data_IF_055169233036
#
_entry.id   IF_055169233036
#
_cell.length_a   1.000
_cell.length_b   1.000
_cell.length_c   1.000
_cell.angle_alpha   90.00
_cell.angle_beta   90.00
_cell.angle_gamma   90.00
#
_symmetry.space_group_name_H-M   'P 1'
#
loop_
_entity.id
_entity.type
_entity.pdbx_description
1 polymer ?
#
# COMPACT_ATOMS: atom_id res chain seq x y z
N UNK A 1 -39.08 17.80 20.53
CA UNK A 1 -38.41 17.79 22.30
C UNK A 1 -37.09 16.98 21.94
N UNK A 2 -35.37 17.82 22.10
CA UNK A 2 -35.49 19.29 22.26
C UNK A 2 -34.36 19.94 21.11
N UNK A 3 -34.21 21.16 21.30
CA UNK A 3 -33.68 21.54 20.34
C UNK A 3 -31.61 22.40 20.68
N UNK A 4 -30.94 22.16 20.08
CA UNK A 4 -29.54 22.50 20.01
C UNK A 4 -29.56 23.76 20.17
N UNK A 5 -28.72 24.26 21.23
CA UNK A 5 -27.71 25.67 21.55
C UNK A 5 -27.00 25.48 20.58
N UNK A 6 -26.63 26.63 19.99
CA UNK A 6 -25.42 27.92 19.32
C UNK A 6 -24.21 28.38 20.73
N UNK A 7 -23.23 27.92 20.10
CA UNK A 7 -22.04 28.72 20.58
C UNK A 7 -22.08 30.22 20.19
N UNK A 8 -21.81 31.08 20.88
CA UNK A 8 -20.84 31.87 21.15
C UNK A 8 -20.53 33.13 22.86
N UNK A 9 -19.56 33.12 22.82
CA UNK A 9 -18.67 34.99 23.01
C UNK A 9 -17.86 34.63 23.75
N UNK A 10 -16.82 35.57 23.00
CA UNK A 10 -15.75 35.56 23.33
C UNK A 10 -15.74 37.08 24.57
N UNK A 11 -15.33 37.49 25.68
CA UNK A 11 -14.62 38.68 25.65
C UNK A 11 -13.40 39.07 26.69
N UNK A 12 -12.93 39.62 26.55
CA UNK A 12 -11.24 40.37 27.13
C UNK A 12 -11.61 41.00 27.81
N UNK A 13 -10.25 41.20 28.95
CA UNK A 13 -9.83 42.53 29.86
C UNK A 13 -10.40 41.96 31.01
N UNK A 14 -9.63 42.36 32.14
CA UNK A 14 -8.61 43.27 32.77
C UNK A 14 -7.74 43.44 33.83
N UNK A 15 -6.82 43.36 33.94
CA UNK A 15 -5.83 43.77 34.50
C UNK A 15 -5.58 44.31 36.18
N UNK A 16 -5.55 44.21 37.62
CA UNK A 16 -5.09 45.26 38.55
C UNK A 16 -4.24 44.19 39.47
N UNK A 17 -3.04 45.05 39.75
CA UNK A 17 -1.82 44.62 40.59
C UNK A 17 -2.59 45.15 41.95
N UNK A 18 -1.48 44.46 43.36
CA UNK A 18 -1.74 45.02 44.58
C UNK A 18 -1.37 43.76 45.76
N UNK A 19 0.25 43.25 45.50
CA UNK A 19 1.37 44.10 46.51
C UNK A 19 0.46 43.71 47.82
N UNK A 20 1.03 42.61 48.79
CA UNK A 20 1.65 42.95 50.28
C UNK A 20 2.83 41.72 50.67
N UNK A 21 3.86 42.39 50.86
CA UNK A 21 4.82 41.72 51.74
C UNK A 21 5.56 42.94 52.94
N UNK A 22 5.85 41.89 53.81
CA UNK A 22 5.88 41.36 54.82
C UNK A 22 5.88 41.93 56.29
N UNK A 23 6.42 41.60 57.67
CA UNK A 23 7.62 41.30 57.78
C UNK A 23 8.46 39.92 58.85
N UNK A 24 9.69 39.90 58.74
CA UNK A 24 10.53 39.10 58.95
C UNK A 24 10.51 39.07 60.67
N UNK A 25 10.92 38.21 61.65
CA UNK A 25 12.03 38.37 62.93
C UNK A 25 12.61 36.73 63.00
N UNK A 26 13.72 36.55 62.62
CA UNK A 26 15.04 36.64 63.58
C UNK A 26 14.48 35.17 64.42
N UNK A 27 16.35 34.79 63.89
CA UNK A 27 16.64 33.67 65.52
C UNK A 27 18.04 32.42 64.56
N UNK A 28 19.02 33.32 64.90
CA UNK A 28 20.10 32.57 64.24
C UNK A 28 21.05 31.62 65.31
N UNK A 29 21.39 30.30 65.13
CA UNK A 29 22.25 29.78 65.90
C UNK A 29 22.66 28.41 64.93
N UNK A 30 24.38 28.60 65.30
CA UNK A 30 25.53 27.92 64.76
C UNK A 30 25.94 27.23 65.83
N UNK A 31 25.86 25.75 65.15
CA UNK A 31 26.88 24.90 65.95
C UNK A 31 27.31 23.93 65.17
N UNK A 32 28.79 23.55 65.03
CA UNK A 32 29.49 22.88 64.15
C UNK A 32 29.11 21.64 64.34
N UNK A 33 29.80 20.64 63.23
CA UNK A 33 30.98 19.71 63.13
C UNK A 33 30.53 18.35 62.53
N UNK A 34 30.92 17.42 61.73
CA UNK A 34 30.87 16.26 61.82
C UNK A 34 30.34 15.38 60.45
N UNK A 35 30.82 15.01 59.32
CA UNK A 35 30.72 14.16 58.31
C UNK A 35 30.56 14.67 56.63
N UNK A 36 31.68 14.63 56.42
CA UNK A 36 31.97 14.70 54.66
C UNK A 36 32.06 13.50 54.37
N UNK A 37 31.10 13.23 54.18
CA UNK A 37 30.72 12.37 53.13
C UNK A 37 31.59 12.07 51.79
N UNK A 38 32.45 11.82 51.47
CA UNK A 38 32.90 11.24 50.39
C UNK A 38 32.31 10.85 49.13
N UNK A 39 31.32 11.46 48.50
CA UNK A 39 30.66 11.12 46.81
C UNK A 39 31.46 10.81 46.21
N UNK A 40 31.55 9.52 45.63
CA UNK A 40 32.12 9.48 44.79
C UNK A 40 32.02 9.78 43.41
N UNK A 41 33.05 10.37 43.15
CA UNK A 41 32.99 11.15 41.01
C UNK A 41 31.79 10.36 40.26
N UNK A 42 30.87 10.63 39.55
CA UNK A 42 30.22 10.17 39.01
C UNK A 42 30.71 9.41 37.69
N UNK A 43 30.74 8.31 37.53
CA UNK A 43 31.64 7.35 36.65
C UNK A 43 31.24 7.63 35.15
N UNK A 44 32.66 7.31 34.83
CA UNK A 44 32.62 8.27 33.36
C UNK A 44 31.28 7.32 32.53
N UNK A 45 30.48 8.79 31.92
CA UNK A 45 29.39 8.47 31.43
C UNK A 45 29.93 7.67 29.77
N UNK A 46 29.54 6.59 30.14
CA UNK A 46 29.53 5.75 29.00
C UNK A 46 29.85 6.02 27.56
N UNK A 47 29.94 6.13 26.29
CA UNK A 47 29.64 6.38 25.28
C UNK A 47 28.49 6.02 24.93
N UNK A 48 27.80 6.93 24.49
CA UNK A 48 26.54 7.04 23.62
C UNK A 48 26.75 6.18 23.15
N UNK A 49 25.85 5.03 22.52
CA UNK A 49 25.90 4.11 21.29
C UNK A 49 25.73 4.61 20.26
N UNK A 50 26.33 4.63 19.33
CA UNK A 50 26.14 5.05 17.94
C UNK A 50 24.94 5.48 17.19
N UNK A 51 24.87 6.65 16.99
CA UNK A 51 23.40 6.89 16.43
C UNK A 51 23.28 6.23 15.41
N UNK A 52 22.69 5.34 15.13
CA UNK A 52 22.33 4.41 14.32
C UNK A 52 21.79 4.73 12.88
N UNK A 53 22.57 4.66 11.90
CA UNK A 53 22.22 5.05 10.55
C UNK A 53 20.58 5.41 9.92
N UNK A 54 20.86 6.59 10.03
CA UNK A 54 19.69 6.95 9.29
C UNK A 54 18.80 6.48 7.73
N UNK A 55 17.87 5.84 7.74
CA UNK A 55 17.30 4.82 6.58
C UNK A 55 16.70 5.94 5.70
N UNK A 56 17.48 6.70 4.21
CA UNK A 56 16.51 7.23 3.58
C UNK A 56 15.20 6.17 2.70
N UNK A 57 14.23 7.56 2.99
CA UNK A 57 13.07 7.14 1.77
C UNK A 57 12.33 8.10 1.10
N UNK A 58 11.79 7.77 0.37
CA UNK A 58 11.22 8.39 -0.06
C UNK A 58 9.78 9.33 0.49
N UNK A 59 9.48 8.17 0.84
CA UNK A 59 8.16 8.32 1.96
C UNK A 59 8.14 8.49 3.23
N UNK A 60 7.21 9.27 3.87
CA UNK A 60 7.33 9.35 5.21
C UNK A 60 7.28 8.34 6.00
N UNK A 61 7.57 7.16 5.99
CA UNK A 61 7.50 6.26 7.07
C UNK A 61 8.38 6.31 8.17
N UNK A 62 7.87 5.43 9.24
CA UNK A 62 9.22 6.26 10.61
C UNK A 62 10.30 5.18 10.89
N UNK A 63 11.25 5.45 10.93
CA UNK A 63 12.21 4.53 10.84
C UNK A 63 12.50 3.64 11.40
N UNK A 64 11.70 3.28 12.20
CA UNK A 64 11.47 1.63 13.12
C UNK A 64 10.59 0.91 11.94
N UNK A 65 9.52 1.16 11.10
CA UNK A 65 8.85 1.15 10.00
C UNK A 65 9.85 0.60 8.80
N UNK A 66 11.27 1.27 8.83
CA UNK A 66 12.16 0.92 7.46
C UNK A 66 13.31 0.22 8.20
N UNK A 67 13.45 -0.30 9.37
CA UNK A 67 14.08 -0.90 9.70
C UNK A 67 12.91 -2.35 9.56
N UNK A 68 11.97 -2.28 9.86
CA UNK A 68 11.22 -3.58 9.90
C UNK A 68 11.07 -4.20 8.54
N UNK A 69 10.35 -3.51 7.52
CA UNK A 69 10.20 -3.21 6.60
C UNK A 69 11.25 -2.71 5.17
N UNK A 70 12.04 -2.98 5.06
CA UNK A 70 13.23 -2.46 4.27
C UNK A 70 12.88 -2.06 2.83
N UNK A 71 12.06 -2.72 2.13
CA UNK A 71 11.23 -2.91 1.04
C UNK A 71 10.25 -1.22 0.92
N UNK A 72 10.03 -1.12 2.00
CA UNK A 72 9.58 0.33 1.55
C UNK A 72 10.72 1.34 1.34
N UNK A 73 11.53 1.13 1.85
CA UNK A 73 12.70 2.33 1.58
C UNK A 73 12.61 2.69 -0.24
N UNK A 74 11.84 1.43 -0.97
CA UNK A 74 11.42 1.69 -2.26
C UNK A 74 10.63 2.58 -2.71
N UNK A 75 10.08 2.22 -4.34
CA UNK A 75 9.18 2.75 -5.36
C UNK A 75 8.37 1.74 -5.60
N UNK A 76 8.56 0.44 -5.44
CA UNK A 76 7.73 -0.78 -6.04
C UNK A 76 7.42 -1.73 -4.87
N UNK A 77 7.21 -1.02 -3.42
CA UNK A 77 6.97 -2.00 -2.63
C UNK A 77 5.00 -2.68 -2.46
N UNK A 78 4.88 -3.82 -2.00
CA UNK A 78 3.54 -3.93 -1.97
C UNK A 78 3.29 -4.19 -0.58
N UNK A 79 2.17 -4.75 -0.02
CA UNK A 79 1.61 -5.31 1.22
C UNK A 79 0.46 -5.94 1.22
N UNK A 80 -0.15 -7.00 1.39
CA UNK A 80 -1.02 -8.04 1.81
C UNK A 80 -1.64 -7.90 3.14
N UNK A 81 -2.36 -7.42 3.28
CA UNK A 81 -3.76 -7.53 4.80
C UNK A 81 -4.53 -8.40 4.53
N UNK A 82 -4.66 -9.24 5.61
CA UNK A 82 -5.84 -9.35 6.18
C UNK A 82 -6.65 -9.32 6.75
N UNK A 83 -8.06 -9.08 6.25
CA UNK A 83 -8.98 -8.16 6.73
C UNK A 83 -10.39 -8.50 7.15
N UNK A 84 -10.50 -8.47 8.19
CA UNK A 84 -12.39 -8.91 9.32
C UNK A 84 -12.98 -7.87 8.76
N UNK A 85 -13.57 -8.10 8.14
CA UNK A 85 -14.68 -6.98 7.73
C UNK A 85 -16.15 -7.91 8.15
N UNK A 86 -16.87 -7.71 6.78
CA UNK A 86 -18.18 -8.23 6.95
C UNK A 86 -17.74 -9.67 6.17
N UNK A 87 -17.07 -10.07 5.76
CA UNK A 87 -16.13 -11.05 5.14
C UNK A 87 -14.73 -11.02 5.65
N UNK A 88 -14.44 -11.94 6.29
CA UNK A 88 -12.47 -12.20 5.74
C UNK A 88 -12.34 -12.34 3.91
N UNK A 89 -10.91 -11.49 4.29
CA UNK A 89 -10.69 -11.34 2.85
C UNK A 89 -8.95 -10.72 2.78
N UNK A 90 -8.76 -10.65 1.76
CA UNK A 90 -7.32 -10.61 1.76
C UNK A 90 -6.92 -8.93 1.00
N UNK A 91 -6.14 -7.89 1.27
CA UNK A 91 -6.34 -6.74 0.70
C UNK A 91 -4.63 -6.98 0.02
N UNK A 92 -4.57 -7.25 -1.45
CA UNK A 92 -3.23 -7.26 -1.86
C UNK A 92 -3.16 -5.30 -2.27
N UNK A 93 -2.36 -4.89 -2.44
CA UNK A 93 -1.98 -3.54 -2.24
C UNK A 93 -0.25 -3.29 -3.02
N UNK A 94 -0.27 -2.60 -4.34
CA UNK A 94 1.29 -2.08 -5.08
C UNK A 94 1.30 -1.07 -5.10
N UNK A 95 2.00 -0.07 -4.11
CA UNK A 95 2.98 1.14 -4.62
C UNK A 95 2.33 1.41 -6.12
N UNK A 96 2.24 2.74 -6.32
CA UNK A 96 2.33 3.27 -7.67
C UNK A 96 2.08 4.84 -7.27
N UNK A 97 2.68 5.92 -7.87
CA UNK A 97 2.53 7.01 -8.08
C UNK A 97 2.39 7.82 -6.98
N UNK A 98 2.79 7.90 -5.95
CA UNK A 98 2.75 8.04 -4.44
C UNK A 98 1.47 7.23 -3.79
N UNK A 99 0.43 6.79 -4.33
CA UNK A 99 -0.18 5.62 -3.40
C UNK A 99 -0.43 4.60 -3.25
N UNK A 100 -1.56 3.24 -3.34
CA UNK A 100 -1.51 2.06 -3.71
C UNK A 100 -2.56 1.77 -4.34
N UNK A 101 -2.41 0.80 -5.24
CA UNK A 101 -3.36 0.32 -5.96
C UNK A 101 -3.81 -0.87 -5.58
N UNK A 102 -4.74 -1.26 -5.14
CA UNK A 102 -5.55 -2.04 -4.31
C UNK A 102 -6.12 -3.01 -4.77
N UNK A 103 -6.84 -4.28 -4.44
CA UNK A 103 -7.51 -5.70 -4.84
C UNK A 103 -7.41 -5.92 -3.47
N UNK A 104 -9.28 -6.33 -3.39
CA UNK A 104 -9.51 -7.03 -2.28
C UNK A 104 -9.77 -8.52 -2.96
N UNK A 105 -9.64 -9.40 -2.21
CA UNK A 105 -9.59 -10.99 -2.72
C UNK A 105 -10.17 -12.12 -2.24
N UNK A 106 -11.36 -12.60 -2.19
CA UNK A 106 -12.22 -12.74 -0.87
C UNK A 106 -11.64 -14.27 -0.91
N UNK A 107 -11.42 -15.08 -1.08
CA UNK A 107 -10.34 -16.54 -0.98
C UNK A 107 -9.19 -16.13 -0.91
N UNK A 108 -8.01 -15.01 -0.61
CA UNK A 108 -6.54 -14.80 -0.48
C UNK A 108 -5.85 -14.99 -2.30
N UNK A 109 -4.38 -14.83 -2.07
CA UNK A 109 -3.93 -14.93 -3.35
C UNK A 109 -4.30 -16.75 -3.73
N UNK A 110 -3.86 -16.73 -4.72
CA UNK A 110 -3.91 -18.34 -4.91
C UNK A 110 -2.05 -18.74 -5.07
N UNK A 111 -2.57 -19.84 -4.61
CA UNK A 111 -1.04 -20.73 -3.65
C UNK A 111 -1.57 -20.10 -2.32
N UNK A 112 -2.43 -18.87 -1.84
CA UNK A 112 -2.54 -18.57 -0.12
C UNK A 112 -3.53 -19.68 0.45
N UNK A 113 -4.82 -20.47 -0.21
CA UNK A 113 -5.99 -20.80 0.77
C UNK A 113 -6.41 -22.17 -0.03
N UNK A 114 -6.49 -23.54 0.58
CA UNK A 114 -6.45 -25.00 -0.23
C UNK A 114 -7.34 -25.42 -1.14
N UNK A 115 -7.90 -24.48 -1.99
CA UNK A 115 -8.24 -24.34 -3.10
C UNK A 115 -7.38 -24.63 -4.45
N UNK A 116 -7.61 -25.67 -5.45
CA UNK A 116 -7.16 -25.76 -6.30
C UNK A 116 -7.60 -25.09 -7.45
N UNK A 117 -8.20 -24.24 -7.63
CA UNK A 117 -8.91 -23.26 -8.28
C UNK A 117 -7.56 -22.65 -9.21
N UNK A 118 -7.98 -22.27 -10.60
CA UNK A 118 -6.96 -21.54 -11.53
C UNK A 118 -6.75 -20.04 -11.04
N UNK A 119 -8.08 -19.50 -11.48
CA UNK A 119 -8.04 -18.30 -11.04
C UNK A 119 -8.44 -17.78 -9.47
N UNK A 120 -9.02 -16.78 -9.14
CA UNK A 120 -9.39 -15.94 -8.03
C UNK A 120 -9.88 -14.55 -8.23
N UNK A 121 -11.63 -14.23 -7.85
CA UNK A 121 -11.89 -13.03 -8.04
C UNK A 121 -10.87 -11.65 -7.42
N UNK A 122 -10.33 -10.71 -7.87
CA UNK A 122 -9.70 -9.83 -7.13
C UNK A 122 -11.09 -8.38 -7.32
N UNK A 123 -11.68 -8.32 -6.32
CA UNK A 123 -12.43 -6.71 -6.56
C UNK A 123 -11.01 -5.64 -6.47
N UNK A 124 -11.01 -4.41 -7.79
CA UNK A 124 -10.19 -2.96 -7.78
C UNK A 124 -11.35 -2.35 -6.37
N UNK A 125 -10.50 -1.90 -5.48
CA UNK A 125 -11.39 -1.09 -4.41
C UNK A 125 -10.38 0.46 -4.52
N UNK A 126 -10.70 1.11 -3.83
CA UNK A 126 -10.41 2.67 -3.35
C UNK A 126 -8.47 3.01 -3.80
N UNK A 127 -8.02 3.71 -3.83
CA UNK A 127 -6.67 3.49 -3.97
C UNK A 127 -5.90 3.87 -2.33
N UNK A 128 -5.35 3.61 -1.38
CA UNK A 128 -4.53 4.03 -0.28
C UNK A 128 -3.76 4.79 -0.01
N UNK A 129 -3.59 5.47 1.48
CA UNK A 129 -2.60 6.07 1.20
C UNK A 129 -1.14 5.31 1.72
N UNK A 130 -0.34 5.76 1.17
CA UNK A 130 1.08 4.93 1.27
C UNK A 130 1.38 4.59 2.78
N UNK A 131 0.69 5.61 4.01
CA UNK A 131 1.45 5.15 4.95
C UNK A 131 0.09 3.83 5.95
N UNK A 132 -0.76 3.91 5.15
CA UNK A 132 -2.03 2.74 5.21
C UNK A 132 -1.19 1.30 4.87
N UNK A 133 -0.31 1.33 4.62
CA UNK A 133 0.78 0.06 4.06
C UNK A 133 1.58 -0.93 5.49
N UNK A 134 1.45 -0.10 6.21
CA UNK A 134 1.88 -0.60 7.74
C UNK A 134 0.99 -0.81 9.02
N UNK A 135 -0.59 -0.16 8.26
CA UNK A 135 -1.30 -0.38 8.72
C UNK A 135 -1.88 -1.71 9.87
N UNK A 136 -2.10 -1.70 10.76
CA UNK A 136 -2.42 -3.03 11.89
C UNK A 136 -3.52 -2.23 12.81
N UNK A 137 -4.93 -2.90 13.08
CA UNK A 137 -5.24 -2.81 14.01
C UNK A 137 -6.83 -3.00 13.84
N UNK A 138 -7.98 -2.78 15.04
CA UNK A 138 -9.13 -3.30 15.30
C UNK A 138 -9.72 -1.84 14.58
N UNK A 139 -10.71 -1.55 13.81
CA UNK A 139 -11.69 -0.71 13.35
C UNK A 139 -13.12 0.04 14.48
N UNK A 140 -12.90 -1.21 15.25
CA UNK A 140 -13.81 -0.86 16.55
C UNK A 140 -15.23 -1.42 15.73
N UNK A 141 -15.47 -1.74 14.75
CA UNK A 141 -17.10 -2.68 14.68
C UNK A 141 -17.08 -4.04 15.20
N UNK A 142 -18.14 -4.69 15.30
CA UNK A 142 -18.08 -5.84 16.14
C UNK A 142 -19.77 -6.60 15.15
N UNK A 143 -18.94 -7.70 14.39
CA UNK A 143 -20.27 -8.41 13.66
C UNK A 143 -21.29 -8.90 14.32
N UNK A 144 -22.26 -9.20 13.68
CA UNK A 144 -23.60 -10.41 14.40
C UNK A 144 -23.16 -11.32 15.12
N UNK A 145 -22.12 -11.86 14.60
CA UNK A 145 -21.07 -13.12 14.96
C UNK A 145 -20.81 -12.94 16.37
N UNK A 146 -20.42 -11.45 17.29
CA UNK A 146 -19.28 -11.27 17.84
C UNK A 146 -17.87 -11.06 17.84
N UNK A 147 -17.66 -11.08 16.48
CA UNK A 147 -16.33 -11.01 16.14
C UNK A 147 -16.28 -9.61 15.65
N UNK A 148 -14.88 -8.84 16.77
CA UNK A 148 -14.13 -7.88 15.97
C UNK A 148 -13.62 -7.49 14.87
N UNK A 149 -13.93 -6.43 13.91
CA UNK A 149 -13.34 -5.97 12.53
C UNK A 149 -12.15 -5.29 12.66
N UNK A 150 -11.21 -5.58 11.95
CA UNK A 150 -9.73 -4.92 11.74
C UNK A 150 -9.22 -5.31 10.85
N UNK A 151 -7.84 -5.37 10.66
CA UNK A 151 -6.54 -5.26 9.77
C UNK A 151 -5.33 -5.91 10.48
N UNK A 152 -4.82 -6.91 9.77
CA UNK A 152 -3.43 -7.37 10.29
C UNK A 152 -2.34 -7.40 8.99
N UNK A 153 -1.45 -6.79 9.09
CA UNK A 153 -0.07 -6.58 8.20
C UNK A 153 0.15 -8.31 7.94
N UNK A 154 -0.08 -8.66 6.80
CA UNK A 154 -0.13 -10.39 6.45
C UNK A 154 1.30 -10.12 5.97
N UNK A 155 1.77 -9.19 5.57
CA UNK A 155 2.85 -9.36 4.90
C UNK A 155 3.32 -7.98 3.74
N UNK A 156 4.65 -8.00 3.64
CA UNK A 156 5.26 -6.95 2.76
C UNK A 156 6.45 -7.07 1.87
N UNK A 157 6.64 -6.50 0.92
CA UNK A 157 8.02 -7.01 0.12
C UNK A 157 7.29 -5.72 -0.84
N UNK A 158 8.71 -5.84 -1.87
CA UNK A 158 8.74 -5.24 -3.19
C UNK A 158 8.24 -6.35 -4.69
N UNK A 159 7.65 -5.20 -5.50
CA UNK A 159 6.99 -6.31 -6.69
C UNK A 159 8.18 -6.36 -7.76
N UNK A 160 8.66 -7.13 -8.85
CA UNK A 160 8.52 -6.71 -10.02
C UNK A 160 7.32 -6.70 -11.44
N UNK A 161 7.31 -6.58 -12.29
CA UNK A 161 6.64 -6.30 -13.23
C UNK A 161 7.40 -7.36 -14.35
N UNK A 162 6.78 -8.42 -14.98
CA UNK A 162 7.44 -9.06 -15.68
C UNK A 162 6.62 -8.80 -17.05
N UNK A 163 7.44 -7.71 -17.77
CA UNK A 163 6.88 -7.41 -18.85
C UNK A 163 6.57 -8.61 -19.92
N UNK A 164 5.38 -9.07 -20.59
CA UNK A 164 5.39 -9.73 -21.53
C UNK A 164 5.72 -9.33 -23.20
N UNK A 165 6.71 -8.49 -23.33
CA UNK A 165 6.91 -8.53 -24.52
C UNK A 165 7.63 -9.73 -25.08
N UNK A 166 7.07 -11.08 -24.77
CA UNK A 166 6.90 -12.56 -25.27
C UNK A 166 5.65 -12.26 -25.92
N UNK A 167 5.67 -12.51 -27.10
CA UNK A 167 4.47 -12.03 -27.99
C UNK A 167 3.38 -13.13 -27.43
N UNK A 168 2.55 -13.09 -27.06
CA UNK A 168 1.72 -13.74 -25.79
C UNK A 168 0.33 -13.55 -25.89
N UNK A 169 0.22 -12.04 -26.48
CA UNK A 169 -1.37 -11.93 -27.22
C UNK A 169 -1.29 -13.35 -28.54
N UNK A 170 -2.58 -13.94 -28.58
CA UNK A 170 -2.65 -15.02 -29.55
C UNK A 170 -2.19 -14.08 -30.62
N UNK A 171 -1.12 -14.85 -31.31
CA UNK A 171 -0.52 -13.84 -32.36
C UNK A 171 -2.25 -14.04 -33.51
N UNK A 172 -2.93 -13.43 -33.95
CA UNK A 172 -3.82 -13.79 -35.26
C UNK A 172 -2.76 -13.80 -36.46
N UNK A 173 -3.28 -14.78 -37.22
CA UNK A 173 -2.83 -15.47 -38.92
C UNK A 173 -1.85 -14.45 -39.26
N UNK A 174 -2.58 -13.16 -39.47
CA UNK A 174 -2.00 -11.97 -39.97
C UNK A 174 -0.46 -11.14 -39.64
N UNK A 175 -0.12 -11.79 -37.94
CA UNK A 175 1.14 -11.13 -37.54
C UNK A 175 2.00 -12.01 -37.64
N UNK A 176 1.78 -14.02 -37.84
CA UNK A 176 2.94 -14.86 -38.03
C UNK A 176 3.04 -14.33 -39.79
N UNK A 177 2.22 -14.09 -40.85
CA UNK A 177 1.74 -13.76 -42.19
C UNK A 177 3.18 -12.76 -42.43
N UNK A 178 2.99 -11.61 -41.53
CA UNK A 178 3.62 -10.29 -41.61
C UNK A 178 5.50 -11.33 -41.22
N UNK A 179 5.41 -11.37 -40.16
CA UNK A 179 6.63 -11.92 -39.70
C UNK A 179 7.50 -13.08 -40.78
N UNK A 180 6.42 -14.06 -41.39
CA UNK A 180 7.10 -14.39 -42.79
C UNK A 180 7.66 -13.96 -43.93
N UNK A 181 6.74 -12.65 -44.23
CA UNK A 181 7.05 -12.00 -44.88
C UNK A 181 8.52 -11.37 -45.05
N UNK A 182 8.38 -10.39 -43.84
CA UNK A 182 9.70 -10.08 -43.69
C UNK A 182 11.01 -11.16 -43.50
N UNK A 183 11.29 -12.27 -43.20
CA UNK A 183 12.11 -13.30 -43.38
C UNK A 183 12.32 -13.50 -44.85
N UNK A 184 11.17 -13.36 -45.62
CA UNK A 184 11.24 -13.42 -47.21
C UNK A 184 12.31 -12.61 -47.75
N UNK A 185 12.16 -10.92 -47.27
CA UNK A 185 12.38 -9.76 -48.04
C UNK A 185 13.90 -9.42 -47.34
N UNK A 186 14.31 -10.79 -46.26
CA UNK A 186 15.56 -10.33 -46.21
C UNK A 186 16.60 -9.10 -44.99
N UNK A 187 15.36 -8.21 -44.82
CA UNK A 187 16.12 -7.68 -43.64
C UNK A 187 16.32 -8.57 -42.10
N UNK A 188 17.57 -9.10 -42.11
CA UNK A 188 17.95 -9.65 -41.26
C UNK A 188 18.84 -8.44 -40.63
N UNK A 189 18.29 -7.38 -39.59
CA UNK A 189 19.04 -6.89 -39.29
C UNK A 189 19.42 -7.73 -37.06
N UNK A 190 20.36 -8.02 -37.01
CA UNK A 190 21.22 -8.46 -35.98
C UNK A 190 20.36 -7.47 -34.81
N UNK A 191 19.45 -7.89 -34.26
CA UNK A 191 18.66 -7.73 -32.80
C UNK A 191 19.13 -8.69 -32.20
N UNK A 192 20.63 -8.62 -31.95
CA UNK A 192 21.01 -9.35 -30.33
C UNK A 192 19.79 -8.76 -29.58
N UNK A 193 19.42 -9.61 -28.39
CA UNK A 193 18.34 -8.80 -27.59
C UNK A 193 19.23 -7.73 -26.06
N UNK A 194 19.98 -6.49 -26.46
CA UNK A 194 20.56 -5.69 -26.01
C UNK A 194 18.62 -5.69 -24.97
N UNK A 195 19.26 -5.71 -23.56
CA UNK A 195 18.51 -5.58 -22.53
C UNK A 195 18.37 -3.99 -22.64
N UNK A 196 16.92 -4.23 -23.17
CA UNK A 196 16.52 -2.47 -23.64
C UNK A 196 16.07 -2.38 -22.08
N UNK A 197 16.52 -1.61 -21.37
CA UNK A 197 15.27 -0.42 -20.59
C UNK A 197 15.37 0.68 -20.95
N UNK A 198 14.00 0.30 -21.22
CA UNK A 198 13.27 0.94 -22.13
C UNK A 198 12.80 2.47 -21.49
N UNK A 199 13.41 3.03 -20.88
CA UNK A 199 13.00 4.48 -19.82
C UNK A 199 14.46 5.00 -19.53
N UNK A 200 15.39 5.00 -19.65
CA UNK A 200 16.81 5.50 -19.20
C UNK A 200 16.92 5.37 -18.11
N UNK A 201 16.61 4.44 -17.52
CA UNK A 201 16.75 4.20 -16.22
C UNK A 201 18.21 3.83 -15.65
N UNK A 202 18.50 4.46 -14.47
CA UNK A 202 19.96 4.86 -13.94
C UNK A 202 20.12 3.24 -13.40
N UNK A 203 21.01 2.87 -13.13
CA UNK A 203 21.66 2.27 -11.34
C UNK A 203 21.14 2.37 -10.41
N UNK A 204 20.62 4.04 -10.04
CA UNK A 204 19.86 4.41 -9.13
C UNK A 204 18.65 4.11 -8.83
N UNK A 205 17.82 4.53 -10.21
CA UNK A 205 16.72 4.92 -10.20
C UNK A 205 16.05 3.27 -10.23
N UNK A 206 16.73 2.26 -10.74
CA UNK A 206 16.73 0.55 -10.60
C UNK A 206 16.92 0.26 -8.81
N UNK A 207 17.53 0.58 -8.22
CA UNK A 207 17.90 0.12 -7.05
C UNK A 207 16.55 1.05 -6.13
N UNK A 208 16.03 2.14 -6.30
CA UNK A 208 15.15 2.71 -6.04
C UNK A 208 13.59 2.23 -6.49
N UNK A 209 13.84 0.98 -6.79
CA UNK A 209 12.59 0.72 -7.76
C UNK A 209 11.54 1.24 -8.54
N UNK A 210 12.20 2.30 -8.58
CA UNK A 210 11.57 3.16 -9.99
C UNK A 210 11.21 2.72 -11.63
N UNK A 211 11.92 1.97 -11.74
CA UNK A 211 11.83 1.18 -13.06
C UNK A 211 10.79 0.26 -12.60
N UNK A 212 10.44 -0.48 -11.92
CA UNK A 212 9.19 -1.40 -11.51
C UNK A 212 8.00 -0.51 -11.64
N UNK A 213 7.49 0.50 -11.01
CA UNK A 213 7.02 1.43 -10.80
C UNK A 213 6.30 2.06 -12.36
N UNK A 214 7.49 2.64 -13.17
CA UNK A 214 6.92 3.08 -14.46
C UNK A 214 6.55 1.94 -15.35
N UNK A 215 6.91 0.61 -15.45
CA UNK A 215 6.98 -0.50 -15.64
C UNK A 215 4.95 -0.80 -15.61
N UNK A 216 4.71 -0.75 -14.07
CA UNK A 216 3.43 -1.09 -13.55
C UNK A 216 2.65 0.27 -14.22
N UNK A 217 2.79 1.60 -14.50
CA UNK A 217 2.12 2.58 -15.12
C UNK A 217 1.63 1.96 -16.24
N UNK A 218 3.04 1.44 -16.74
CA UNK A 218 2.70 1.25 -18.44
C UNK A 218 1.61 0.36 -18.22
N UNK A 219 1.43 -0.85 -17.11
CA UNK A 219 0.51 -1.99 -17.64
C UNK A 219 -0.51 -1.54 -17.22
N UNK A 220 -0.93 -0.70 -16.52
CA UNK A 220 -2.01 0.24 -15.93
C UNK A 220 -2.55 0.78 -17.40
N UNK A 221 -1.93 1.74 -17.95
CA UNK A 221 -2.19 2.37 -18.74
C UNK A 221 -2.32 2.15 -20.31
N UNK A 222 -1.97 1.02 -20.39
CA UNK A 222 -1.51 0.15 -21.71
C UNK A 222 -3.10 0.31 -22.28
N UNK A 223 -3.21 0.73 -23.53
CA UNK A 223 -4.48 0.58 -24.31
C UNK A 223 -5.00 -1.14 -24.41
N UNK A 224 -6.39 -1.65 -24.59
CA UNK A 224 -6.95 -3.09 -24.31
C UNK A 224 -7.31 -3.15 -26.06
N UNK A 225 -6.93 -3.90 -27.14
CA UNK A 225 -7.32 -3.77 -28.16
C UNK A 225 -8.90 -4.71 -27.53
N UNK A 226 -9.55 -4.16 -28.77
CA UNK A 226 -11.72 -4.69 -28.74
C UNK A 226 -11.20 -6.06 -28.59
N UNK A 227 -11.96 -6.85 -27.66
CA UNK A 227 -11.63 -8.16 -27.27
C UNK A 227 -10.98 -9.02 -26.57
N UNK A 228 -10.18 -8.11 -26.17
CA UNK A 228 -8.70 -8.39 -25.09
C UNK A 228 -9.36 -7.83 -23.73
N UNK A 229 -8.82 -8.24 -23.15
CA UNK A 229 -9.15 -8.31 -21.61
C UNK A 229 -7.06 -7.46 -21.17
N UNK A 230 -6.95 -6.61 -20.30
CA UNK A 230 -5.84 -6.15 -19.75
C UNK A 230 -5.14 -6.91 -18.88
N UNK A 231 -4.27 -7.60 -18.93
CA UNK A 231 -2.74 -8.60 -17.83
C UNK A 231 -2.31 -7.93 -17.58
N UNK A 232 -1.41 -7.78 -16.33
CA UNK A 232 -0.41 -7.68 -16.08
C UNK A 232 0.12 -8.70 -15.03
N UNK A 233 1.54 -9.28 -15.40
CA UNK A 233 2.23 -10.15 -14.92
C UNK A 233 3.15 -9.81 -13.77
N UNK A 234 3.32 -10.17 -12.72
CA UNK A 234 3.84 -9.55 -11.65
C UNK A 234 4.73 -10.60 -10.45
N UNK A 235 5.61 -10.55 -10.04
CA UNK A 235 6.36 -10.96 -9.20
C UNK A 235 6.51 -10.22 -7.57
N UNK A 236 6.28 -11.07 -6.79
CA UNK A 236 5.60 -10.72 -5.46
C UNK A 236 7.45 -10.79 -4.82
N UNK A 237 8.21 -10.26 -4.27
CA UNK A 237 9.78 -10.72 -3.94
C UNK A 237 9.92 -10.21 -2.11
N UNK A 238 10.82 -10.91 -1.55
CA UNK A 238 11.59 -10.29 -0.57
C UNK A 238 10.30 -10.03 0.92
N UNK A 239 9.17 -10.66 0.37
CA UNK A 239 8.41 -10.66 1.71
C UNK A 239 8.73 -12.04 2.70
N UNK A 240 7.94 -11.58 4.10
CA UNK A 240 8.14 -13.15 5.09
C UNK A 240 7.44 -14.73 4.14
N UNK A 241 6.70 -14.49 4.07
CA UNK A 241 5.50 -15.60 3.57
C UNK A 241 5.34 -15.53 1.69
N UNK A 242 5.70 -14.35 1.22
CA UNK A 242 5.41 -14.73 -0.25
C UNK A 242 7.16 -13.57 -0.66
N UNK A 243 7.81 -15.09 -1.42
CA UNK A 243 9.09 -14.65 -1.85
C UNK A 243 9.64 -15.34 -3.19
N UNK A 244 9.62 -15.20 -4.63
CA UNK A 244 9.34 -15.26 -5.80
C UNK A 244 8.39 -15.92 -5.88
N UNK A 245 6.71 -15.26 -5.84
CA UNK A 245 5.48 -15.44 -5.93
C UNK A 245 4.95 -14.78 -7.21
N UNK A 246 4.75 -15.23 -8.15
CA UNK A 246 4.23 -15.05 -9.51
C UNK A 246 3.04 -15.18 -10.08
N UNK A 247 2.48 -13.71 -10.18
CA UNK A 247 0.88 -13.50 -10.31
C UNK A 247 0.46 -13.09 -11.20
N UNK A 248 -0.78 -13.42 -12.07
CA UNK A 248 -1.42 -12.63 -13.43
C UNK A 248 -2.56 -11.99 -12.72
N UNK A 249 -2.85 -10.57 -12.79
CA UNK A 249 -3.93 -9.63 -12.87
C UNK A 249 -4.64 -9.65 -14.25
N UNK A 250 -5.59 -10.12 -14.24
CA UNK A 250 -6.71 -10.12 -15.33
C UNK A 250 -7.52 -9.52 -15.35
N UNK A 251 -7.74 -8.09 -16.18
CA UNK A 251 -9.14 -7.33 -15.85
C UNK A 251 -10.67 -7.84 -16.61
N UNK A 252 -11.64 -7.97 -16.04
CA UNK A 252 -12.55 -8.81 -16.71
C UNK A 252 -13.19 -7.60 -17.68
N UNK A 253 -13.88 -8.07 -18.63
CA UNK A 253 -14.29 -7.39 -19.58
C UNK A 253 -15.47 -6.37 -19.09
N UNK A 254 -15.30 -5.08 -19.73
CA UNK A 254 -16.29 -4.34 -18.84
C UNK A 254 -17.68 -4.12 -19.93
N UNK A 255 -18.77 -4.96 -19.67
CA UNK A 255 -19.75 -4.37 -20.80
C UNK A 255 -20.43 -3.04 -20.67
N UNK A 256 -20.26 -2.48 -21.57
CA UNK A 256 -20.72 -1.06 -21.24
C UNK A 256 -22.29 -0.63 -20.66
N UNK A 257 -23.39 -2.07 -21.10
CA UNK A 257 -24.41 -1.90 -20.43
C UNK A 257 -24.43 -2.46 -19.08
N UNK A 258 -23.51 -2.68 -18.52
CA UNK A 258 -23.77 -3.39 -17.18
C UNK A 258 -22.61 -3.21 -16.21
N UNK A 259 -22.57 -1.79 -16.00
CA UNK A 259 -21.47 -0.96 -15.20
C UNK A 259 -22.07 -1.06 -13.55
N UNK A 260 -21.44 -2.28 -12.72
CA UNK A 260 -21.82 -1.96 -11.41
C UNK A 260 -21.15 -1.09 -10.49
N UNK A 261 -21.92 -0.47 -9.83
CA UNK A 261 -21.14 0.53 -8.44
C UNK A 261 -20.74 0.07 -7.53
N UNK A 262 -19.95 0.22 -6.60
CA UNK A 262 -19.39 0.43 -5.12
C UNK A 262 -20.41 1.37 -4.32
N UNK A 263 -20.35 1.07 -3.18
CA UNK A 263 -21.31 1.32 -1.85
C UNK A 263 -20.82 2.98 -2.09
N UNK A 264 -19.73 3.23 -2.75
CA UNK A 264 -18.63 4.41 -2.65
C UNK A 264 -19.06 5.47 -4.07
N UNK A 265 -19.67 4.99 -5.10
CA UNK A 265 -20.53 5.39 -5.80
C UNK A 265 -19.44 5.35 -6.77
N UNK A 266 -18.41 4.25 -6.74
CA UNK A 266 -17.02 4.02 -8.38
C UNK A 266 -17.91 2.89 -9.07
N UNK A 267 -17.35 2.74 -10.24
CA UNK A 267 -17.68 1.85 -10.72
C UNK A 267 -16.28 0.65 -10.73
N UNK A 268 -17.52 -0.53 -10.42
CA UNK A 268 -16.51 -1.92 -9.77
C UNK A 268 -15.84 -2.34 -11.15
N UNK A 269 -14.29 -2.66 -11.06
CA UNK A 269 -13.68 -2.85 -11.71
C UNK A 269 -13.02 -4.37 -11.15
N UNK A 270 -13.86 -5.49 -11.64
CA UNK A 270 -13.11 -6.74 -11.24
C UNK A 270 -12.36 -7.22 -11.84
N UNK A 271 -11.09 -7.76 -11.45
CA UNK A 271 -10.11 -8.33 -11.73
C UNK A 271 -10.12 -9.94 -11.49
N UNK A 272 -9.22 -10.66 -12.21
CA UNK A 272 -9.07 -12.35 -11.60
C UNK A 272 -7.48 -12.03 -11.49
N UNK A 273 -6.87 -13.04 -10.24
CA UNK A 273 -5.81 -13.34 -10.11
C UNK A 273 -5.25 -14.82 -10.15
N UNK A 274 -4.56 -14.98 -10.69
CA UNK A 274 -3.99 -15.82 -11.90
C UNK A 274 -2.84 -17.01 -11.59
N UNK A 275 -2.24 -17.86 -11.35
CA UNK A 275 -0.73 -18.26 -11.46
C UNK A 275 -0.41 -18.20 -13.11
N UNK A 276 0.62 -18.14 -13.39
CA UNK A 276 1.37 -18.11 -14.56
C UNK A 276 1.13 -20.04 -15.03
N UNK A 277 1.81 -19.96 -15.96
CA UNK A 277 1.97 -20.92 -16.70
C UNK A 277 3.00 -21.89 -16.05
N UNK A 278 2.85 -23.28 -15.63
CA UNK A 278 3.90 -24.27 -14.88
C UNK A 278 3.90 -24.17 -13.61
N UNK A 279 3.24 -23.30 -12.98
CA UNK A 279 3.47 -22.86 -11.80
C UNK A 279 1.88 -23.18 -11.21
N UNK A 280 2.02 -24.42 -10.72
CA UNK A 280 0.62 -25.08 -9.64
C UNK A 280 -0.01 -24.84 -8.95
N UNK A 281 1.05 -23.71 -8.10
CA UNK A 281 1.01 -23.54 -6.37
C UNK A 281 1.57 -23.15 -5.78
N UNK A 282 1.92 -22.53 -4.16
CA UNK A 282 3.11 -22.31 -3.59
C UNK A 282 2.87 -23.08 -2.32
N UNK A 283 3.68 -23.11 -1.78
CA UNK A 283 3.89 -24.49 -0.95
C UNK A 283 2.80 -23.55 0.64
N UNK A 284 2.42 -24.51 1.28
CA UNK A 284 1.56 -24.24 2.66
C UNK A 284 2.62 -24.82 4.02
N UNK A 285 2.80 -23.72 4.56
CA UNK A 285 3.01 -24.01 6.02
C UNK A 285 2.45 -24.43 6.79
N UNK A 286 3.19 -25.36 7.65
CA UNK A 286 1.91 -26.29 8.56
C UNK A 286 1.21 -25.31 9.41
N UNK A 287 -0.49 -25.88 9.49
CA UNK A 287 -1.18 -25.17 9.97
C UNK A 287 -2.13 -24.03 8.85
N UNK A 288 -2.20 -24.20 8.12
CA UNK A 288 -2.51 -23.56 7.06
C UNK A 288 -2.61 -21.75 6.91
N UNK A 289 -3.91 -21.34 6.77
CA UNK A 289 -3.99 -20.10 6.99
C UNK A 289 -3.69 -19.28 8.13
N UNK A 290 -4.17 -20.00 9.19
CA UNK A 290 -4.46 -19.68 10.91
C UNK A 290 -2.89 -20.35 10.95
N UNK A 291 -2.39 -20.83 10.55
CA UNK A 291 -0.90 -21.45 11.35
C UNK A 291 0.02 -20.64 11.64
N UNK A 292 1.00 -20.91 12.40
CA UNK A 292 2.43 -19.78 13.33
C UNK A 292 2.85 -19.29 11.98
N UNK A 293 3.31 -19.50 11.09
CA UNK A 293 3.58 -19.12 9.76
C UNK A 293 2.80 -17.71 8.99
N UNK A 294 1.47 -18.37 8.63
CA UNK A 294 1.12 -17.83 7.37
C UNK A 294 -0.20 -17.02 8.87
N UNK A 295 -0.53 -17.40 9.62
CA UNK A 295 -2.00 -16.68 10.87
C UNK A 295 -1.82 -15.16 11.21
N UNK A 296 -0.46 -14.85 11.16
CA UNK A 296 0.51 -14.02 12.07
C UNK A 296 0.61 -12.87 11.80
N UNK A 297 0.71 -11.92 12.32
CA UNK A 297 1.11 -10.27 11.62
C UNK A 297 3.00 -10.46 11.09
N UNK A 298 3.02 -9.93 9.93
CA UNK A 298 4.60 -9.97 9.99
C UNK A 298 4.91 -8.28 10.91
N UNK A 299 4.09 -7.56 11.72
CA UNK A 299 4.34 -6.69 12.26
C UNK A 299 4.45 -6.75 13.82
N UNK A 300 3.46 -7.48 14.32
CA UNK A 300 3.62 -7.84 15.68
C UNK A 300 3.82 -9.07 15.67
N UNK A 301 3.83 -10.26 14.71
CA UNK A 301 3.23 -11.31 15.54
C UNK A 301 1.66 -11.99 16.21
N UNK A 302 1.11 -11.15 16.33
CA UNK A 302 0.00 -11.38 16.73
C UNK A 302 -1.26 -11.94 15.30
N UNK A 303 -2.21 -12.79 16.19
CA UNK A 303 -2.84 -13.07 15.26
C UNK A 303 -4.12 -12.42 14.87
N UNK A 304 -4.93 -12.86 14.39
CA UNK A 304 -6.33 -11.53 13.84
C UNK A 304 -6.86 -11.24 14.46
N UNK A 305 -7.47 -11.96 15.45
CA UNK A 305 -8.40 -12.12 16.26
C UNK A 305 -7.69 -11.54 17.67
N UNK A 306 -6.09 -11.31 17.76
CA UNK A 306 -5.83 -10.63 19.18
C UNK A 306 -5.58 -9.32 18.53
N UNK A 307 -5.46 -8.86 17.26
CA UNK A 307 -5.34 -7.37 16.17
C UNK A 307 -6.88 -6.85 16.14
N UNK A 308 -7.59 -7.63 16.26
CA UNK A 308 -9.28 -6.87 16.41
C UNK A 308 -9.06 -6.64 17.53
N UNK A 309 -8.83 -7.29 18.51
CA UNK A 309 -9.51 -7.07 19.81
C UNK A 309 -8.42 -6.04 20.14
N UNK A 310 -7.30 -5.33 19.95
CA UNK A 310 -6.34 -4.38 20.18
C UNK A 310 -7.17 -2.96 20.38
N UNK A 311 -7.55 -2.14 20.98
CA UNK A 311 -8.35 -0.64 20.74
C UNK A 311 -7.11 0.04 20.59
N UNK A 312 -6.03 0.00 19.61
CA UNK A 312 -4.60 0.72 19.06
C UNK A 312 -5.21 1.14 17.80
N UNK A 313 -5.54 2.99 17.98
CA UNK A 313 -6.36 3.48 17.14
C UNK A 313 -5.47 4.66 16.53
N UNK A 314 -4.98 4.32 15.14
CA UNK A 314 -4.05 5.07 14.54
C UNK A 314 -4.64 6.75 14.14
N UNK A 315 -3.91 7.86 14.79
CA UNK A 315 -4.36 8.88 15.03
C UNK A 315 -3.67 9.60 13.65
N UNK A 316 -3.04 9.20 13.53
CA UNK A 316 -2.20 9.57 11.88
C UNK A 316 -3.03 9.16 10.64
N UNK A 317 -3.60 8.13 10.63
CA UNK A 317 -4.46 7.19 9.57
C UNK A 317 -5.68 8.32 9.32
N UNK A 318 -6.21 8.99 10.21
CA UNK A 318 -7.44 10.07 10.29
C UNK A 318 -7.18 11.04 9.57
N UNK A 319 -5.47 12.06 10.04
CA UNK A 319 -5.73 12.89 9.56
C UNK A 319 -4.89 12.90 7.55
N UNK A 320 -4.59 11.79 7.11
CA UNK A 320 -4.21 11.48 5.96
C UNK A 320 -5.62 11.10 5.12
N UNK A 321 -6.37 9.77 6.22
CA UNK A 321 -7.64 9.80 5.04
C UNK A 321 -8.45 10.86 4.76
N UNK A 322 -8.39 11.75 5.40
CA UNK A 322 -8.48 13.28 5.65
C UNK A 322 -7.96 14.32 4.29
N UNK A 323 -6.53 14.05 4.12
CA UNK A 323 -5.69 14.15 2.65
C UNK A 323 -6.49 13.85 1.57
N UNK A 324 -6.39 12.32 1.65
CA UNK A 324 -7.07 11.48 0.62
C UNK A 324 -8.46 11.63 0.56
N UNK A 325 -9.31 12.14 1.39
CA UNK A 325 -10.76 12.34 1.52
C UNK A 325 -11.52 12.94 0.65
N UNK A 326 -10.61 14.31 -0.34
CA UNK A 326 -11.02 14.96 -1.16
C UNK A 326 -10.32 13.82 -2.94
N UNK A 327 -9.60 12.73 -2.16
CA UNK A 327 -9.21 11.85 -3.46
C UNK A 327 -10.15 10.70 -3.54
N UNK A 328 -11.42 10.71 -3.23
CA UNK A 328 -12.53 10.26 -3.83
C UNK A 328 -13.23 10.05 -5.68
N UNK A 329 -12.10 9.99 -5.98
CA UNK A 329 -11.70 10.04 -7.62
C UNK A 329 -13.38 10.72 -8.00
N UNK A 330 -13.76 12.26 -7.90
CA UNK A 330 -14.04 12.79 -8.22
C UNK A 330 -13.50 13.58 -9.41
N UNK A 331 -13.81 13.22 -10.42
CA UNK A 331 -12.82 14.62 -11.63
C UNK A 331 -11.49 14.46 -12.26
N UNK A 332 -11.37 12.99 -13.28
CA UNK A 332 -11.06 13.64 -14.36
C UNK A 332 -11.71 14.76 -15.14
N UNK A 333 -11.26 15.89 -14.60
CA UNK A 333 -12.36 16.56 -15.49
C UNK A 333 -11.24 16.13 -16.99
N UNK A 334 -11.97 15.75 -17.55
CA UNK A 334 -12.24 15.62 -19.28
C UNK A 334 -12.05 17.02 -19.64
N UNK A 335 -11.45 18.18 -20.22
CA UNK A 335 -10.80 19.19 -20.31
C UNK A 335 -12.74 19.31 -21.22
N UNK A 336 -13.34 20.58 -21.40
CA UNK A 336 -14.78 20.64 -22.22
C UNK A 336 -14.53 20.65 -23.47
N UNK A 337 -12.90 21.32 -23.44
CA UNK A 337 -12.43 21.75 -24.72
C UNK A 337 -11.89 21.12 -25.90
N UNK A 338 -12.18 19.83 -25.41
CA UNK A 338 -12.06 18.68 -27.35
C UNK A 338 -13.59 18.15 -27.50
N UNK A 339 -14.15 18.42 -26.67
CA UNK A 339 -15.59 17.53 -27.55
C UNK A 339 -16.38 18.75 -28.75
N UNK A 340 -15.90 19.63 -29.05
CA UNK A 340 -16.75 20.83 -29.44
C UNK A 340 -16.09 20.79 -31.35
N UNK A 341 -14.58 20.31 -31.52
CA UNK A 341 -14.80 20.09 -32.66
C UNK A 341 -14.60 18.60 -33.92
N UNK A 342 -15.60 17.91 -32.72
CA UNK A 342 -16.27 16.78 -33.72
C UNK A 342 -17.54 17.15 -33.76
N UNK A 343 -18.61 18.16 -33.40
CA UNK A 343 -19.82 18.19 -33.23
C UNK A 343 -20.60 19.61 -34.71
N UNK A 344 -18.93 19.97 -35.10
CA UNK A 344 -19.59 21.17 -36.08
C UNK A 344 -18.92 20.66 -37.23
N UNK A 345 -18.57 19.23 -37.80
CA UNK A 345 -18.67 18.53 -38.72
C UNK A 345 -19.53 17.54 -39.66
N UNK A 346 -20.89 17.85 -38.97
CA UNK A 346 -21.89 17.37 -39.22
C UNK A 346 -23.07 17.94 -39.78
N UNK A 347 -23.22 19.09 -39.28
CA UNK A 347 -23.92 19.94 -40.28
C UNK A 347 -23.56 20.86 -41.13
N UNK A 348 -23.17 20.81 -42.21
CA UNK A 348 -22.60 21.16 -43.66
C UNK A 348 -22.76 20.40 -44.70
#
# INVERSE_FOLDING_TARGET
MWTLHKLKSSKRSRSTAGVDSPPSDLGRESHNGEGVDDIPAPAPSLPLPPSQPHIASPWDFSQEELRMFPALCKRNFWCVQRHQARALHYDLRMQLDGTTFSWAIPRGLLGISKTGERNRLAVETTLHPISYTTYEGGDGRVLPSGERCGTLLWDVGTYTIDYPWKNHDSDSEDEKRRRRKRRREGSEGSDDPQVYCPLGATAHTCRLGQHEEDKFRMAMQRPVRLGKSRSIHFTLKGGKKLDNHSYILIQSPQNAMNKKFSSTGRQKVNWFISLPRGVQGYAWGEGGEEGDEHGRSVKTGRTLREVCAARERIVTFQSEQERFGGWAGDVIEVDPGVTDRVKRRRSS
#
